data_IF_816866858124
#
_entry.id   IF_816866858124
#
_cell.length_a   1.000
_cell.length_b   1.000
_cell.length_c   1.000
_cell.angle_alpha   90.00
_cell.angle_beta   90.00
_cell.angle_gamma   90.00
#
_symmetry.space_group_name_H-M   'P 1'
#
loop_
_entity.id
_entity.type
_entity.pdbx_description
1 polymer ?
#
# COMPACT_ATOMS: atom_id res chain seq x y z
N UNK A 1 -4.60 7.92 -21.81
CA UNK A 1 -5.72 8.26 -20.87
C UNK A 1 -6.38 6.99 -21.04
N UNK A 2 -5.51 5.96 -19.84
CA UNK A 2 -5.57 4.55 -19.83
C UNK A 2 -4.61 4.42 -18.37
N UNK A 3 -5.24 4.13 -17.34
CA UNK A 3 -6.31 3.28 -16.45
C UNK A 3 -6.45 3.53 -15.53
N UNK A 4 -7.83 3.94 -15.36
CA UNK A 4 -8.62 3.74 -13.85
C UNK A 4 -9.87 2.82 -14.36
N UNK A 5 -9.69 1.74 -14.49
CA UNK A 5 -10.70 0.44 -15.40
C UNK A 5 -9.83 -0.73 -14.42
N UNK A 6 -9.93 -0.86 -12.73
CA UNK A 6 -10.04 -1.72 -11.94
C UNK A 6 -11.28 -1.96 -10.17
N UNK A 7 -11.80 -1.01 -10.52
CA UNK A 7 -12.29 -1.08 -9.72
C UNK A 7 -13.83 -1.08 -9.55
N UNK A 8 -14.62 -1.99 -9.88
CA UNK A 8 -15.71 -2.04 -10.28
C UNK A 8 -16.81 -2.34 -9.25
N UNK A 9 -18.23 -1.78 -8.79
CA UNK A 9 -18.59 -2.01 -8.22
C UNK A 9 -19.46 -3.18 -7.53
N UNK A 10 -20.16 -3.52 -6.61
CA UNK A 10 -21.49 -4.51 -6.41
C UNK A 10 -21.14 -5.51 -5.83
N UNK A 11 -21.55 -5.93 -5.17
CA UNK A 11 -23.09 -6.98 -4.56
C UNK A 11 -22.83 -7.14 -2.87
N UNK A 12 -23.95 -6.37 -2.17
CA UNK A 12 -24.62 -7.35 -1.03
C UNK A 12 -25.21 -8.38 -1.64
N UNK A 13 -24.87 -9.37 -0.46
CA UNK A 13 -26.45 -10.79 -0.31
C UNK A 13 -26.22 -10.39 1.24
N UNK A 14 -27.50 -10.50 1.34
CA UNK A 14 -28.14 -10.81 2.79
C UNK A 14 -28.51 -11.85 3.08
N UNK A 15 -28.84 -12.57 4.54
CA UNK A 15 -29.59 -13.73 5.07
C UNK A 15 -29.29 -15.12 4.20
N UNK A 16 -29.22 -16.22 5.36
CA UNK A 16 -29.88 -16.54 6.11
C UNK A 16 -29.67 -17.81 6.95
N UNK A 17 -29.57 -18.22 8.27
CA UNK A 17 -30.17 -19.37 8.97
C UNK A 17 -29.12 -20.47 8.44
N UNK A 18 -28.76 -21.20 10.08
CA UNK A 18 -29.39 -22.18 10.80
C UNK A 18 -28.10 -23.73 10.34
N UNK A 19 -27.43 -24.21 11.34
CA UNK A 19 -27.08 -25.31 11.52
C UNK A 19 -25.85 -25.85 12.58
N UNK A 20 -26.77 -26.23 13.78
CA UNK A 20 -26.40 -27.09 14.97
C UNK A 20 -24.78 -28.15 15.00
N UNK A 21 -23.85 -27.55 15.99
CA UNK A 21 -23.63 -28.58 17.10
C UNK A 21 -23.19 -30.40 16.74
N UNK A 22 -22.61 -30.89 17.38
CA UNK A 22 -21.00 -30.32 18.75
C UNK A 22 -19.99 -31.07 18.40
N UNK A 23 -18.86 -30.84 18.90
CA UNK A 23 -18.14 -31.74 19.93
C UNK A 23 -17.15 -30.75 20.76
N UNK A 24 -17.45 -31.66 21.99
CA UNK A 24 -16.46 -31.29 23.42
C UNK A 24 -16.43 -33.01 23.47
N UNK A 25 -15.79 -33.37 24.65
CA UNK A 25 -13.98 -32.64 25.05
C UNK A 25 -13.19 -33.96 24.91
N UNK A 26 -11.81 -33.78 25.61
CA UNK A 26 -10.86 -35.22 26.45
C UNK A 26 -9.82 -34.11 26.74
N UNK A 27 -10.01 -33.84 28.24
CA UNK A 27 -8.87 -33.80 29.64
C UNK A 27 -7.81 -34.89 29.59
N UNK A 28 -6.72 -34.65 29.42
CA UNK A 28 -5.89 -35.75 30.70
C UNK A 28 -4.53 -35.11 31.49
N UNK A 29 -4.55 -34.65 32.53
CA UNK A 29 -3.79 -34.55 32.82
C UNK A 29 -2.36 -35.41 33.14
N UNK A 30 -1.42 -34.06 33.23
CA UNK A 30 -0.34 -34.22 34.41
C UNK A 30 0.24 -36.04 35.27
N UNK A 31 1.52 -35.89 34.74
CA UNK A 31 2.53 -36.70 35.50
C UNK A 31 3.88 -36.50 34.70
N UNK A 32 4.90 -35.48 35.28
CA UNK A 32 5.49 -35.51 36.78
C UNK A 32 6.67 -36.70 36.91
N UNK A 33 8.36 -36.49 36.46
CA UNK A 33 9.33 -36.94 37.08
C UNK A 33 10.04 -36.79 36.79
N UNK A 34 11.33 -35.96 37.50
CA UNK A 34 12.57 -35.42 37.58
C UNK A 34 13.38 -36.29 37.51
N UNK A 35 14.78 -35.92 36.75
CA UNK A 35 16.06 -36.21 36.96
C UNK A 35 17.05 -35.51 36.75
N UNK A 36 17.86 -34.82 37.82
CA UNK A 36 18.89 -33.74 37.75
C UNK A 36 19.93 -34.54 36.87
N UNK A 37 20.97 -33.82 36.94
CA UNK A 37 22.68 -34.11 36.25
C UNK A 37 23.36 -34.16 34.90
N UNK A 38 23.69 -33.03 34.63
CA UNK A 38 24.65 -33.35 33.93
C UNK A 38 25.13 -31.81 33.41
N UNK A 39 25.95 -30.82 33.69
CA UNK A 39 26.43 -29.20 32.48
C UNK A 39 27.75 -30.36 31.81
N UNK A 40 27.54 -29.94 30.23
CA UNK A 40 28.49 -29.75 29.88
C UNK A 40 28.24 -28.28 29.21
N UNK A 41 29.01 -27.33 29.38
CA UNK A 41 29.18 -25.94 28.83
C UNK A 41 29.38 -26.21 27.58
N UNK A 42 27.88 -26.39 26.97
CA UNK A 42 27.70 -26.18 25.20
C UNK A 42 27.49 -24.84 24.66
N UNK A 43 28.46 -24.12 24.71
CA UNK A 43 28.45 -22.81 23.98
C UNK A 43 27.06 -23.31 23.05
N UNK A 44 25.65 -23.01 23.40
CA UNK A 44 24.37 -23.04 22.69
C UNK A 44 24.82 -21.55 21.79
N UNK A 45 25.30 -22.00 20.70
CA UNK A 45 25.18 -20.95 19.40
C UNK A 45 23.28 -20.40 19.15
N UNK A 46 23.15 -19.37 19.39
CA UNK A 46 21.32 -19.00 19.89
C UNK A 46 20.89 -18.70 18.43
N UNK A 47 20.68 -19.72 17.49
CA UNK A 47 20.15 -19.74 16.61
C UNK A 47 19.23 -18.46 16.25
N UNK A 48 19.65 -17.11 15.57
CA UNK A 48 18.53 -16.36 15.70
C UNK A 48 17.82 -16.32 16.98
N UNK A 49 17.77 -14.90 17.69
CA UNK A 49 17.33 -13.68 18.15
C UNK A 49 16.83 -13.14 17.21
N UNK A 50 15.31 -13.03 16.36
CA UNK A 50 15.10 -11.88 15.69
C UNK A 50 15.47 -10.15 15.71
N UNK A 51 16.87 -10.50 15.88
CA UNK A 51 17.25 -8.78 15.49
C UNK A 51 16.70 -8.22 14.33
N UNK A 52 15.89 -6.98 14.59
CA UNK A 52 15.62 -6.49 13.62
C UNK A 52 16.85 -6.22 12.22
N UNK A 53 16.67 -7.15 11.63
CA UNK A 53 17.50 -7.19 10.37
C UNK A 53 16.92 -6.51 9.18
N UNK A 54 17.99 -5.44 8.94
CA UNK A 54 16.93 -4.09 8.05
C UNK A 54 17.65 -5.23 6.99
N UNK A 55 15.87 -5.11 6.19
CA UNK A 55 15.69 -5.69 4.75
C UNK A 55 15.29 -4.68 4.02
N UNK A 56 15.66 -5.15 2.45
CA UNK A 56 15.70 -4.21 1.71
C UNK A 56 13.66 -4.18 1.22
N UNK A 57 13.72 -5.00 1.32
CA UNK A 57 11.72 -4.92 0.90
C UNK A 57 11.07 -3.60 2.16
N UNK A 58 11.40 -3.90 3.65
CA UNK A 58 10.50 -3.34 4.84
C UNK A 58 11.10 -2.05 4.19
N UNK A 59 12.35 -1.83 4.07
CA UNK A 59 12.96 -0.25 4.22
C UNK A 59 12.36 0.87 2.87
N UNK A 60 12.41 -0.64 1.76
CA UNK A 60 11.61 0.28 0.51
C UNK A 60 10.22 0.23 0.71
N UNK A 61 8.85 -0.28 1.12
CA UNK A 61 7.72 -0.44 1.18
C UNK A 61 7.51 0.46 2.53
N UNK A 62 8.55 0.59 3.17
CA UNK A 62 7.74 1.11 4.47
C UNK A 62 8.23 2.86 3.74
N UNK A 63 8.81 3.24 3.25
CA UNK A 63 9.11 4.55 2.55
C UNK A 63 8.18 4.97 1.42
N UNK A 64 7.47 4.00 0.43
CA UNK A 64 6.53 4.21 -0.52
C UNK A 64 4.86 4.60 0.99
N UNK A 65 4.85 3.80 1.69
CA UNK A 65 3.62 4.01 2.44
C UNK A 65 3.27 5.23 3.24
N UNK A 66 4.92 5.75 3.46
CA UNK A 66 4.84 7.00 4.06
C UNK A 66 4.11 7.88 3.05
N UNK A 67 4.76 7.86 2.29
CA UNK A 67 4.35 8.76 0.92
C UNK A 67 2.93 8.55 0.85
N UNK A 68 2.62 7.40 0.33
CA UNK A 68 1.04 6.91 0.20
C UNK A 68 -0.12 7.53 1.60
N UNK A 69 0.03 8.05 2.54
CA UNK A 69 -0.40 8.63 3.77
C UNK A 69 -0.27 9.97 3.40
N UNK A 70 0.79 10.66 2.89
CA UNK A 70 0.51 12.01 2.54
C UNK A 70 -0.28 12.33 1.62
N UNK A 71 -0.17 11.45 0.17
CA UNK A 71 -0.61 11.82 -1.18
C UNK A 71 -2.07 11.38 -0.21
N UNK A 72 -2.82 10.61 0.30
CA UNK A 72 -4.18 10.22 0.85
C UNK A 72 -4.85 11.85 1.34
N UNK A 73 -3.64 11.99 2.35
CA UNK A 73 -4.06 13.22 2.84
C UNK A 73 -3.89 14.52 2.47
N UNK A 74 -3.58 14.91 1.16
CA UNK A 74 -3.20 15.50 0.11
C UNK A 74 -4.36 15.72 -0.42
N UNK A 75 -4.95 14.14 -1.43
CA UNK A 75 -5.92 13.81 -1.85
C UNK A 75 -7.40 14.53 -1.11
N UNK A 76 -7.59 13.60 0.12
CA UNK A 76 -8.94 13.97 0.86
C UNK A 76 -8.97 15.33 1.12
N UNK A 77 -8.06 16.52 1.33
CA UNK A 77 -8.22 18.05 1.47
C UNK A 77 -9.06 18.20 0.01
N UNK A 78 -8.40 17.88 -1.17
CA UNK A 78 -8.80 18.77 -2.26
C UNK A 78 -9.87 17.80 -2.71
N UNK A 79 -10.16 16.71 -2.69
CA UNK A 79 -11.76 16.03 -3.12
C UNK A 79 -12.37 16.97 -1.90
N UNK A 80 -12.58 16.95 -0.51
CA UNK A 80 -13.40 17.63 -0.18
C UNK A 80 -13.71 19.19 -0.10
N UNK A 81 -12.73 19.66 -0.74
CA UNK A 81 -12.71 21.63 -0.43
C UNK A 81 -13.62 21.16 -2.15
N UNK A 82 -13.21 20.53 -3.24
CA UNK A 82 -14.16 20.12 -4.44
C UNK A 82 -15.28 20.07 -4.19
N UNK A 83 -15.58 19.40 -3.37
CA UNK A 83 -16.99 18.75 -3.24
C UNK A 83 -17.65 20.10 -2.66
N UNK A 84 -17.00 21.14 -0.97
CA UNK A 84 -17.52 22.02 -1.07
C UNK A 84 -17.41 23.17 -1.80
N UNK A 85 -16.79 23.63 -2.59
CA UNK A 85 -16.75 24.93 -3.55
C UNK A 85 -18.37 24.13 -4.66
N UNK A 86 -18.31 22.88 -4.87
CA UNK A 86 -19.57 22.45 -5.80
C UNK A 86 -20.06 22.99 -5.42
N UNK A 87 -20.87 22.91 -3.80
CA UNK A 87 -21.88 22.85 -3.15
C UNK A 87 -22.78 24.57 -3.30
N UNK A 88 -21.29 25.20 -3.12
CA UNK A 88 -21.39 26.82 -3.28
C UNK A 88 -22.07 26.99 -4.64
N UNK A 89 -21.40 26.81 -5.69
CA UNK A 89 -21.62 26.88 -7.37
C UNK A 89 -22.83 26.54 -7.11
N UNK A 90 -23.77 25.88 -6.47
CA UNK A 90 -25.08 25.67 -6.89
C UNK A 90 -26.45 27.08 -5.72
N UNK A 91 -26.79 27.33 -6.14
CA UNK A 91 -28.25 28.06 -6.56
C UNK A 91 -28.94 26.57 -5.83
N UNK A 92 -30.09 26.83 -4.89
CA UNK A 92 -30.89 25.91 -4.59
C UNK A 92 -31.70 25.46 -5.69
N UNK A 93 -31.46 25.15 -6.95
CA UNK A 93 -31.59 24.48 -8.11
C UNK A 93 -32.76 22.79 -7.10
N UNK A 94 -33.74 22.61 -7.79
CA UNK A 94 -34.22 21.60 -7.04
C UNK A 94 -33.49 20.55 -7.41
N UNK A 95 -33.28 19.34 -6.49
CA UNK A 95 -32.08 18.50 -6.12
C UNK A 95 -32.65 17.70 -7.62
N UNK A 96 -31.66 17.14 -8.69
CA UNK A 96 -31.68 15.74 -9.70
C UNK A 96 -31.20 14.69 -8.51
N UNK A 97 -32.41 13.35 -8.80
CA UNK A 97 -31.70 12.20 -8.45
C UNK A 97 -30.98 11.46 -9.37
N UNK A 98 -29.76 11.94 -8.12
CA UNK A 98 -28.39 10.85 -8.70
C UNK A 98 -27.90 10.17 -7.92
N UNK A 99 -27.18 9.01 -8.26
CA UNK A 99 -26.92 8.19 -6.62
C UNK A 99 -25.53 8.34 -6.52
N UNK A 100 -25.30 9.08 -5.44
CA UNK A 100 -24.15 9.12 -4.88
C UNK A 100 -23.06 7.66 -4.94
N UNK A 101 -21.71 8.28 -5.61
CA UNK A 101 -20.48 7.66 -6.15
C UNK A 101 -19.81 7.73 -4.23
N UNK A 102 -19.97 6.79 -3.26
CA UNK A 102 -19.15 6.33 -2.11
C UNK A 102 -17.80 6.40 -1.84
N UNK A 103 -16.90 7.37 -1.58
CA UNK A 103 -15.61 7.37 -1.76
C UNK A 103 -15.80 7.50 -0.18
N UNK A 104 -15.23 6.67 0.82
CA UNK A 104 -15.31 6.20 2.28
C UNK A 104 -13.94 6.74 2.56
N UNK A 105 -13.67 7.81 2.47
CA UNK A 105 -12.67 8.61 3.00
C UNK A 105 -13.06 8.96 4.63
N UNK A 106 -12.40 8.23 5.30
CA UNK A 106 -12.72 9.12 6.99
C UNK A 106 -12.29 10.16 7.49
N UNK A 107 -12.14 11.22 6.63
CA UNK A 107 -11.64 12.16 6.89
C UNK A 107 -12.85 13.03 6.99
N UNK A 108 -13.12 14.15 8.22
CA UNK A 108 -13.49 14.70 8.51
C UNK A 108 -14.09 16.16 7.33
N UNK A 109 -14.92 15.98 6.83
CA UNK A 109 -15.16 16.76 5.44
C UNK A 109 -14.50 18.46 6.06
N UNK A 110 -13.86 19.27 5.01
CA UNK A 110 -13.13 20.29 5.66
C UNK A 110 -14.21 21.57 5.64
N UNK A 111 -13.88 22.60 6.71
CA UNK A 111 -14.70 23.33 6.86
C UNK A 111 -14.54 24.29 6.28
N UNK A 112 -15.48 25.27 5.50
CA UNK A 112 -15.31 26.63 4.59
C UNK A 112 -14.06 27.39 4.61
N UNK A 113 -13.80 27.31 6.39
CA UNK A 113 -12.33 28.26 6.79
C UNK A 113 -11.30 27.96 6.05
N UNK A 114 -11.34 26.64 6.11
CA UNK A 114 -10.30 25.99 5.81
C UNK A 114 -10.23 25.46 4.37
N UNK A 115 -11.41 25.37 3.61
CA UNK A 115 -11.20 25.54 2.57
C UNK A 115 -10.78 26.76 1.47
N UNK A 116 -11.31 27.50 1.93
CA UNK A 116 -10.91 29.23 1.49
C UNK A 116 -9.58 29.53 1.93
N UNK A 117 -8.95 29.31 3.62
CA UNK A 117 -7.61 29.23 3.12
C UNK A 117 -6.39 28.32 2.44
N UNK A 118 -7.06 26.92 2.01
CA UNK A 118 -6.31 26.16 1.27
C UNK A 118 -6.28 26.87 -0.46
N UNK A 119 -7.87 27.41 -0.56
CA UNK A 119 -8.07 27.10 -1.73
C UNK A 119 -8.34 29.13 -2.23
N UNK A 120 -7.41 30.16 -1.61
CA UNK A 120 -7.73 31.48 -2.04
C UNK A 120 -8.33 31.87 -3.45
N UNK A 121 -7.87 31.02 -3.98
CA UNK A 121 -8.42 31.36 -6.00
C UNK A 121 -9.30 30.67 -5.98
N UNK A 122 -10.10 29.77 -5.70
CA UNK A 122 -12.17 29.17 -5.75
C UNK A 122 -11.72 27.60 -6.65
N UNK A 123 -12.69 27.42 -7.19
CA UNK A 123 -12.33 26.03 -7.41
C UNK A 123 -11.88 25.89 -8.29
N UNK A 124 -11.34 26.79 -9.32
CA UNK A 124 -10.50 26.43 -10.31
C UNK A 124 -8.98 25.60 -9.97
N UNK A 125 -8.88 26.39 -8.92
CA UNK A 125 -7.34 25.94 -8.15
C UNK A 125 -7.71 24.59 -7.31
N UNK A 126 -8.95 24.33 -7.01
CA UNK A 126 -9.08 23.16 -5.92
C UNK A 126 -9.30 22.04 -7.42
N UNK A 127 -9.73 22.38 -8.35
CA UNK A 127 -10.17 21.21 -9.52
C UNK A 127 -8.59 20.93 -9.94
N UNK A 128 -7.46 21.66 -10.27
CA UNK A 128 -6.24 21.38 -10.97
C UNK A 128 -5.65 20.71 -9.23
N UNK A 129 -5.60 20.68 -8.13
CA UNK A 129 -5.22 20.58 -7.04
C UNK A 129 -5.35 18.73 -6.90
N UNK A 130 -6.86 18.85 -7.31
CA UNK A 130 -7.61 17.37 -6.88
C UNK A 130 -7.29 16.59 -8.09
N UNK A 131 -7.14 17.09 -9.56
CA UNK A 131 -6.13 16.00 -10.60
C UNK A 131 -5.23 15.78 -9.96
N UNK A 132 -4.15 17.04 -9.86
CA UNK A 132 -2.96 16.54 -9.24
C UNK A 132 -2.64 15.80 -7.88
N UNK A 133 -3.17 15.70 -6.98
CA UNK A 133 -3.39 14.81 -5.59
C UNK A 133 -4.09 13.66 -6.22
N UNK A 134 -5.02 13.04 -6.93
CA UNK A 134 -5.50 12.04 -7.21
C UNK A 134 -4.28 11.02 -8.42
N UNK A 135 -3.67 11.93 -8.92
CA UNK A 135 -2.35 11.26 -9.78
C UNK A 135 -1.45 11.04 -9.31
N UNK A 136 -0.87 11.69 -8.13
CA UNK A 136 0.07 11.60 -7.28
C UNK A 136 -0.31 10.08 -6.04
N UNK A 137 -1.39 9.93 -5.78
CA UNK A 137 -2.14 8.85 -4.89
C UNK A 137 -2.02 7.52 -5.95
N UNK A 138 -2.71 7.38 -7.22
CA UNK A 138 -2.05 6.54 -8.13
C UNK A 138 -0.61 6.31 -8.18
N UNK A 139 0.54 6.83 -8.60
CA UNK A 139 1.62 6.42 -8.72
C UNK A 139 1.93 6.09 -7.86
N UNK A 140 2.12 6.37 -6.58
CA UNK A 140 2.03 5.82 -4.78
C UNK A 140 2.18 4.50 -5.10
N UNK A 141 0.13 4.59 -5.04
CA UNK A 141 -0.51 2.90 -5.07
C UNK A 141 0.15 2.19 -5.70
N UNK A 142 0.95 2.45 -7.58
CA UNK A 142 1.38 1.87 -8.34
C UNK A 142 2.33 1.42 -8.14
N UNK A 143 3.46 2.11 -7.59
CA UNK A 143 4.78 1.72 -7.11
C UNK A 143 4.91 1.07 -6.11
N UNK A 144 3.42 0.99 -4.93
CA UNK A 144 3.44 -0.17 -4.12
C UNK A 144 3.45 -1.16 -4.59
N UNK A 145 2.39 -1.60 -5.57
CA UNK A 145 1.85 -2.34 -5.84
C UNK A 145 2.89 -3.38 -6.72
N UNK A 146 4.22 -2.40 -7.34
CA UNK A 146 5.27 -2.94 -7.81
C UNK A 146 6.53 -3.64 -6.82
N UNK A 147 6.21 -3.05 -6.08
CA UNK A 147 7.30 -3.38 -4.79
C UNK A 147 7.04 -4.84 -3.99
N UNK A 148 5.49 -4.66 -4.13
CA UNK A 148 4.69 -5.94 -3.37
C UNK A 148 4.96 -7.05 -4.74
N UNK A 149 4.61 -7.41 -5.60
CA UNK A 149 4.40 -8.15 -6.96
C UNK A 149 6.38 -8.48 -7.23
N UNK A 150 7.79 -7.34 -6.65
CA UNK A 150 8.89 -7.65 -6.46
C UNK A 150 9.02 -9.03 -5.32
N UNK A 151 8.60 -9.04 -4.26
CA UNK A 151 8.07 -10.49 -3.15
C UNK A 151 7.55 -11.59 -3.61
N UNK A 152 8.45 -12.01 -4.97
CA UNK A 152 7.68 -13.25 -5.76
C UNK A 152 6.96 -13.84 -4.99
N UNK A 153 7.30 -14.80 -3.60
CA UNK A 153 7.04 -15.62 -3.06
C UNK A 153 6.19 -15.21 -1.64
N UNK A 154 5.88 -13.81 -1.43
CA UNK A 154 5.23 -13.17 -0.38
C UNK A 154 6.01 -13.67 0.92
N UNK A 155 7.34 -13.72 0.70
CA UNK A 155 7.63 -13.74 2.22
C UNK A 155 8.21 -12.56 3.11
N UNK A 156 7.98 -11.35 2.50
CA UNK A 156 8.26 -9.90 3.27
C UNK A 156 9.83 -9.62 3.22
N UNK A 157 10.25 -10.18 1.73
CA UNK A 157 11.99 -10.22 1.97
C UNK A 157 12.44 -10.32 0.18
N UNK A 158 12.76 -9.36 0.02
CA UNK A 158 13.82 -9.68 -1.48
C UNK A 158 14.79 -10.50 -1.52
N UNK A 159 14.86 -11.82 -1.61
CA UNK A 159 16.08 -12.15 -1.83
C UNK A 159 16.72 -11.79 -2.87
N UNK A 160 18.28 -12.69 -3.28
CA UNK A 160 19.37 -12.09 -3.89
C UNK A 160 18.66 -12.08 -5.76
N UNK A 161 17.65 -13.12 -5.88
CA UNK A 161 17.24 -13.03 -7.34
C UNK A 161 16.36 -12.31 -7.24
N UNK A 162 15.74 -11.82 -6.27
CA UNK A 162 14.61 -11.16 -6.95
C UNK A 162 15.04 -9.51 -6.88
N UNK A 163 16.31 -9.10 -6.44
CA UNK A 163 17.04 -8.25 -6.55
C UNK A 163 17.54 -7.69 -7.71
N UNK A 164 18.53 -8.66 -8.27
CA UNK A 164 18.65 -8.57 -9.52
C UNK A 164 17.82 -8.92 -10.48
N UNK A 165 16.26 -8.86 -10.51
CA UNK A 165 15.24 -8.87 -11.28
C UNK A 165 14.50 -7.46 -10.70
N UNK A 166 14.15 -7.12 -9.53
CA UNK A 166 13.99 -5.88 -9.39
C UNK A 166 14.52 -3.97 -9.70
N UNK A 167 16.07 -4.34 -9.72
CA UNK A 167 16.65 -3.32 -10.28
C UNK A 167 16.60 -2.86 -11.75
N UNK A 168 17.46 -3.95 -12.47
CA UNK A 168 17.00 -3.08 -13.86
C UNK A 168 15.50 -3.08 -14.37
N UNK A 169 14.45 -4.01 -13.72
CA UNK A 169 12.93 -3.30 -14.16
C UNK A 169 12.66 -1.99 -13.33
N UNK A 170 12.92 -1.36 -13.04
CA UNK A 170 13.76 -0.23 -13.11
C UNK A 170 14.81 0.89 -12.77
N UNK A 171 15.13 0.57 -14.31
CA UNK A 171 16.77 1.13 -14.87
C UNK A 171 17.61 1.30 -13.61
N UNK A 172 17.84 0.47 -12.46
CA UNK A 172 18.82 0.66 -11.60
C UNK A 172 19.86 -0.49 -11.70
N UNK A 173 20.91 -0.33 -11.62
CA UNK A 173 21.87 -1.37 -11.53
C UNK A 173 22.06 -2.82 -10.48
N UNK A 174 21.78 -3.51 -10.10
CA UNK A 174 22.25 -4.40 -9.01
C UNK A 174 23.63 -4.55 -9.18
N UNK A 175 23.36 -4.26 -7.79
CA UNK A 175 25.31 -4.80 -7.02
C UNK A 175 24.74 -5.15 -5.92
N UNK A 176 25.65 -6.79 -5.69
CA UNK A 176 25.24 -7.64 -4.48
C UNK A 176 26.37 -7.20 -3.37
N UNK A 177 27.30 -6.37 -3.77
CA UNK A 177 28.06 -5.83 -2.67
C UNK A 177 27.94 -4.63 -1.74
N UNK A 178 26.55 -4.16 -2.30
CA UNK A 178 26.01 -2.85 -1.33
C UNK A 178 25.59 -3.58 -0.38
N UNK A 179 25.52 -2.58 1.18
CA UNK A 179 24.54 -3.07 1.96
C UNK A 179 22.90 -2.52 1.95
N UNK A 180 22.22 -3.65 2.01
CA UNK A 180 20.20 -3.63 2.50
C UNK A 180 19.65 -2.23 2.57
N UNK A 181 20.65 -1.65 3.37
CA UNK A 181 20.56 0.14 3.30
C UNK A 181 20.41 0.83 2.24
N UNK A 182 21.67 0.63 1.49
CA UNK A 182 22.26 1.58 0.26
C UNK A 182 21.01 0.72 -1.08
N UNK A 183 21.00 -0.21 -1.00
CA UNK A 183 19.76 -1.06 -1.79
C UNK A 183 18.74 -0.51 -1.65
N UNK A 184 18.24 -0.25 -0.46
CA UNK A 184 16.74 0.27 -0.12
C UNK A 184 16.69 1.76 -0.43
N UNK A 185 18.10 2.70 -0.01
CA UNK A 185 17.92 3.66 -0.57
C UNK A 185 18.04 4.60 -2.23
N UNK A 186 18.58 3.02 -2.79
CA UNK A 186 18.51 3.39 -4.44
C UNK A 186 17.14 2.71 -5.14
N UNK A 187 16.28 1.85 -4.95
CA UNK A 187 15.18 1.83 -5.42
C UNK A 187 14.20 2.84 -4.57
N UNK A 188 14.24 3.50 -3.26
CA UNK A 188 13.60 4.55 -2.75
C UNK A 188 13.51 6.11 -3.65
N UNK A 189 15.06 6.41 -3.53
CA UNK A 189 15.63 7.20 -4.91
C UNK A 189 15.20 7.24 -6.31
N UNK A 190 15.29 6.45 -6.84
CA UNK A 190 14.08 5.73 -7.83
C UNK A 190 12.80 6.14 -8.44
N UNK A 191 11.91 5.44 -6.54
CA UNK A 191 10.26 6.09 -6.33
C UNK A 191 10.32 7.40 -6.48
N UNK A 192 11.11 8.21 -5.74
CA UNK A 192 11.04 9.58 -5.05
C UNK A 192 11.12 10.33 -7.09
N UNK A 193 12.09 9.62 -7.76
CA UNK A 193 12.20 10.66 -9.39
C UNK A 193 11.27 10.55 -10.04
N UNK A 194 10.75 9.25 -10.24
CA UNK A 194 9.22 9.09 -10.85
C UNK A 194 8.00 9.48 -10.36
N UNK A 195 7.93 9.43 -8.84
CA UNK A 195 6.75 9.76 -8.81
C UNK A 195 7.04 11.79 -8.80
N UNK A 196 7.90 12.52 -8.71
CA UNK A 196 8.27 13.59 -8.95
C UNK A 196 7.99 13.65 -10.67
N UNK A 197 7.77 13.04 -11.63
CA UNK A 197 8.06 13.58 -12.41
C UNK A 197 6.50 12.53 -12.85
N UNK A 198 5.71 12.09 -12.05
CA UNK A 198 4.64 11.25 -12.66
C UNK A 198 4.68 10.43 -13.60
N UNK A 199 5.60 9.56 -13.46
CA UNK A 199 5.86 8.81 -14.62
C UNK A 199 5.53 7.48 -14.61
N UNK A 200 4.61 6.90 -14.68
CA UNK A 200 3.73 5.98 -14.81
C UNK A 200 4.34 5.29 -16.14
N UNK A 201 4.64 5.56 -16.72
CA UNK A 201 5.37 4.67 -18.24
C UNK A 201 6.37 3.82 -17.65
N UNK A 202 7.24 4.46 -17.51
CA UNK A 202 8.30 3.59 -17.20
C UNK A 202 8.11 2.59 -15.89
N UNK A 203 7.28 2.87 -15.09
CA UNK A 203 6.68 2.03 -13.88
C UNK A 203 5.89 0.57 -14.49
N UNK A 204 5.02 0.96 -15.33
CA UNK A 204 4.40 -0.08 -16.24
C UNK A 204 5.23 -0.28 -17.05
N UNK A 205 6.67 0.09 -17.76
CA UNK A 205 7.46 -0.96 -18.51
C UNK A 205 8.04 -1.90 -17.57
N UNK A 206 8.74 -1.58 -16.39
CA UNK A 206 9.20 -1.76 -15.26
C UNK A 206 8.28 -3.04 -14.65
N UNK A 207 6.97 -2.85 -14.26
CA UNK A 207 5.86 -4.18 -14.13
C UNK A 207 5.49 -4.74 -15.18
N UNK A 208 5.34 -5.03 -16.32
CA UNK A 208 5.64 -5.54 -17.53
C UNK A 208 6.72 -6.64 -17.52
N UNK A 209 7.84 -6.01 -16.97
CA UNK A 209 9.36 -7.19 -17.26
C UNK A 209 9.05 -8.24 -15.98
N UNK A 210 8.46 -7.37 -14.86
CA UNK A 210 8.44 -8.50 -14.07
C UNK A 210 7.91 -9.50 -14.21
N UNK A 211 6.56 -8.87 -14.99
CA UNK A 211 5.44 -9.99 -15.35
C UNK A 211 6.28 -11.08 -16.57
N UNK A 212 7.05 -10.67 -17.38
CA UNK A 212 7.34 -11.51 -18.16
C UNK A 212 8.49 -12.65 -17.74
N UNK A 213 8.82 -12.49 -16.76
CA UNK A 213 9.93 -13.54 -15.59
C UNK A 213 9.00 -14.33 -14.40
N UNK A 214 7.84 -13.99 -14.55
CA UNK A 214 6.88 -14.66 -13.97
C UNK A 214 6.19 -14.29 -12.19
N UNK A 215 6.65 -12.84 -12.07
CA UNK A 215 6.07 -12.45 -10.96
C UNK A 215 4.82 -12.35 -11.53
N UNK A 216 3.55 -11.84 -10.40
CA UNK A 216 2.27 -11.70 -10.51
C UNK A 216 1.73 -10.84 -9.42
N UNK A 217 0.47 -10.25 -9.25
CA UNK A 217 -0.14 -10.02 -8.51
C UNK A 217 -0.53 -10.98 -7.55
N UNK A 218 -0.71 -11.26 -5.95
CA UNK A 218 -0.87 -12.34 -5.08
C UNK A 218 -2.09 -11.80 -4.89
N UNK A 219 -2.67 -12.89 -4.06
CA UNK A 219 -4.06 -12.35 -2.78
C UNK A 219 -3.33 -12.04 -1.97
N UNK A 220 -1.96 -12.05 -1.36
CA UNK A 220 -1.63 -11.21 -0.53
C UNK A 220 -1.48 -9.44 -0.86
N UNK A 221 -0.45 -9.39 -1.82
CA UNK A 221 -0.44 -8.30 -2.31
C UNK A 221 -1.33 -7.38 -2.48
N UNK A 222 -2.60 -8.23 -2.81
CA UNK A 222 -4.26 -7.41 -2.98
C UNK A 222 -4.49 -6.63 -1.79
N UNK A 223 -4.54 -8.10 -0.84
CA UNK A 223 -4.61 -7.32 0.71
C UNK A 223 -4.22 -6.70 1.27
N UNK A 224 -3.27 -6.75 0.86
CA UNK A 224 -2.07 -5.71 1.36
C UNK A 224 -2.25 -4.23 0.73
N UNK A 225 -2.50 -4.32 -0.36
CA UNK A 225 -2.92 -2.74 -1.05
C UNK A 225 -4.31 -2.14 -0.55
N UNK A 226 -5.57 -2.67 -0.81
CA UNK A 226 -6.72 -3.18 -0.14
C UNK A 226 -6.24 -2.29 1.66
N UNK A 227 -5.57 -2.90 2.51
CA UNK A 227 -5.26 -2.30 3.38
C UNK A 227 -4.72 -1.32 3.64
N UNK A 228 -3.57 -0.37 2.93
CA UNK A 228 -3.03 0.76 2.38
C UNK A 228 -3.28 1.67 1.81
N UNK A 229 -5.11 1.00 1.35
CA UNK A 229 -5.85 2.03 0.16
C UNK A 229 -6.97 2.49 1.07
N UNK A 230 -7.18 2.16 2.05
CA UNK A 230 -8.33 2.36 3.39
C UNK A 230 -7.63 3.80 4.08
#
# INVERSE_FOLDING_TARGET
MVYCRMWKCSHRSLSDHTGNVPAMPLLIAIACACLANLYPLSVSADPDRPGKHTDVFRLFTQHIQRQIELDKTAFAQASGCTNWFYHQDKQPAAPPIAQPIRLDLVLQSPNKEECLRAYPRGLDSVRQDFQRTQASLSVSLTFYEYALVGDRDDDGRYSRAELQDIFPALALTFDPSRSPVAQAASLAGRFDDWYRLRNLEHLMTGMAQLYDKGYRVSPADRAELDRVTR
#
